data_IF_290033921668
#
_entry.id   IF_290033921668
#
_cell.length_a   1.000
_cell.length_b   1.000
_cell.length_c   1.000
_cell.angle_alpha   90.00
_cell.angle_beta   90.00
_cell.angle_gamma   90.00
#
_symmetry.space_group_name_H-M   'P 1'
#
loop_
_entity.id
_entity.type
_entity.pdbx_description
1 polymer ?
#
# COMPACT_ATOMS: atom_id res chain seq x y z
N UNK A 1 33.03 -11.07 13.39
CA UNK A 1 31.70 -11.15 12.48
C UNK A 1 30.80 -10.21 13.11
N UNK A 2 31.17 -8.75 13.58
CA UNK A 2 29.84 -8.67 14.24
C UNK A 2 29.59 -7.31 13.45
N UNK A 3 29.72 -6.89 12.48
CA UNK A 3 29.38 -5.40 11.43
C UNK A 3 28.50 -5.77 10.69
N UNK A 4 28.20 -7.04 10.37
CA UNK A 4 27.70 -7.15 9.18
C UNK A 4 25.75 -7.44 9.41
N UNK A 5 25.50 -7.80 10.80
CA UNK A 5 23.99 -7.67 11.56
C UNK A 5 23.55 -6.35 11.90
N UNK A 6 24.34 -5.50 12.06
CA UNK A 6 23.61 -4.35 12.52
C UNK A 6 22.98 -3.24 10.80
N UNK A 7 23.66 -3.43 10.02
CA UNK A 7 23.01 -3.00 8.79
C UNK A 7 22.13 -4.07 8.28
N UNK A 8 21.55 -4.80 8.53
CA UNK A 8 20.59 -5.80 7.95
C UNK A 8 19.96 -5.33 8.38
N UNK A 9 19.81 -5.19 9.66
CA UNK A 9 18.25 -4.72 10.79
C UNK A 9 17.45 -3.03 10.67
N UNK A 10 18.46 -2.21 10.07
CA UNK A 10 18.27 -1.06 9.94
C UNK A 10 17.52 -1.07 8.04
N UNK A 11 17.87 -1.69 7.23
CA UNK A 11 17.59 -1.79 6.23
C UNK A 11 15.62 -2.88 6.33
N UNK A 12 16.05 -3.70 7.01
CA UNK A 12 14.67 -4.56 7.20
C UNK A 12 13.52 -3.53 7.83
N UNK A 13 13.78 -2.95 8.79
CA UNK A 13 13.02 -1.91 9.28
C UNK A 13 12.92 -0.37 8.37
N UNK A 14 13.53 -0.03 7.74
CA UNK A 14 13.46 1.07 6.53
C UNK A 14 12.05 0.52 5.42
N UNK A 15 12.58 -1.06 5.13
CA UNK A 15 11.80 -1.75 4.35
C UNK A 15 10.34 -1.78 5.10
N UNK A 16 9.83 -1.95 5.79
CA UNK A 16 8.95 -2.30 7.10
C UNK A 16 8.09 -0.63 6.64
N UNK A 17 9.13 -0.16 7.13
CA UNK A 17 8.37 1.31 7.51
C UNK A 17 7.85 2.01 5.64
N UNK A 18 8.28 1.82 4.98
CA UNK A 18 7.98 2.20 3.28
C UNK A 18 6.40 1.55 3.04
N UNK A 19 6.88 0.15 3.49
CA UNK A 19 5.72 -0.96 3.18
C UNK A 19 4.61 -0.28 3.70
N UNK A 20 4.69 0.18 5.02
CA UNK A 20 3.30 0.54 5.72
C UNK A 20 2.95 2.05 5.24
N UNK A 21 3.67 2.83 5.21
CA UNK A 21 3.18 4.08 4.40
C UNK A 21 2.96 4.04 3.52
N UNK A 22 2.84 3.36 2.38
CA UNK A 22 2.87 2.96 1.29
C UNK A 22 1.06 2.44 0.97
N UNK A 23 0.98 1.12 2.12
CA UNK A 23 -0.16 0.63 2.98
C UNK A 23 -1.52 1.81 3.11
N UNK A 24 -0.86 2.56 4.07
CA UNK A 24 -1.74 3.36 4.56
C UNK A 24 -2.44 4.49 3.65
N UNK A 25 -1.26 5.08 2.60
CA UNK A 25 -1.20 6.28 2.02
C UNK A 25 -2.64 5.31 1.07
N UNK A 26 -2.08 4.34 0.49
CA UNK A 26 -3.04 3.46 -0.63
C UNK A 26 -4.56 3.37 -0.26
N UNK A 27 -4.31 2.57 0.84
CA UNK A 27 -5.84 2.44 1.43
C UNK A 27 -6.70 4.00 1.27
N UNK A 28 -5.81 4.64 2.19
CA UNK A 28 -6.66 6.16 2.11
C UNK A 28 -6.87 6.71 0.50
N UNK A 29 -6.77 6.45 -0.18
CA UNK A 29 -6.86 6.80 -1.82
C UNK A 29 -8.06 5.94 -2.31
N UNK A 30 -7.74 4.84 -2.12
CA UNK A 30 -8.41 3.18 -2.48
C UNK A 30 -10.16 4.02 -1.94
N UNK A 31 -10.50 4.05 -0.42
CA UNK A 31 -11.37 4.87 0.20
C UNK A 31 -12.62 5.99 -0.81
N UNK A 32 -11.49 6.89 -1.19
CA UNK A 32 -12.01 8.29 -1.88
C UNK A 32 -12.07 7.91 -3.23
N UNK A 33 -11.27 6.71 -3.70
CA UNK A 33 -11.64 6.07 -5.25
C UNK A 33 -13.01 5.41 -5.26
N UNK A 34 -13.26 5.13 -3.98
CA UNK A 34 -14.79 4.13 -4.26
C UNK A 34 -15.92 4.92 -3.51
N UNK A 35 -15.94 6.15 -2.92
CA UNK A 35 -16.56 7.09 -2.88
C UNK A 35 -16.72 7.38 -3.72
N UNK A 36 -15.70 7.79 -4.62
CA UNK A 36 -16.14 8.18 -6.17
C UNK A 36 -16.85 7.80 -6.78
N UNK A 37 -16.81 6.45 -6.74
CA UNK A 37 -17.73 5.64 -7.76
C UNK A 37 -18.49 5.35 -7.47
N UNK A 38 -19.17 4.93 -6.22
CA UNK A 38 -20.20 5.25 -5.60
C UNK A 38 -21.28 6.86 -5.77
N UNK A 39 -20.76 7.80 -5.73
CA UNK A 39 -21.34 8.94 -6.06
C UNK A 39 -21.38 9.54 -7.60
N UNK A 40 -20.40 9.05 -8.17
CA UNK A 40 -20.61 9.57 -10.14
C UNK A 40 -20.97 8.45 -10.86
N UNK A 41 -20.98 9.14 -12.07
CA UNK A 41 -21.56 8.01 -13.12
C UNK A 41 -20.63 7.41 -13.41
N UNK A 42 -20.54 6.11 -13.65
CA UNK A 42 -19.50 4.96 -14.10
C UNK A 42 -18.81 5.36 -14.64
N UNK A 43 -16.99 5.26 -14.36
CA UNK A 43 -16.07 6.11 -15.44
C UNK A 43 -15.13 4.58 -15.48
N UNK A 44 -14.64 3.78 -16.33
CA UNK A 44 -13.73 2.61 -17.02
C UNK A 44 -12.59 2.98 -16.41
N UNK A 45 -11.73 4.51 -16.48
CA UNK A 45 -10.79 4.64 -16.05
C UNK A 45 -10.85 4.48 -14.65
N UNK A 46 -11.84 5.08 -13.31
CA UNK A 46 -11.66 5.18 -12.20
C UNK A 46 -12.01 3.65 -11.58
N UNK A 47 -12.66 2.73 -12.53
CA UNK A 47 -12.54 1.50 -12.27
C UNK A 47 -11.54 0.52 -11.80
N UNK A 48 -10.85 1.23 -13.49
CA UNK A 48 -9.20 0.67 -13.32
C UNK A 48 -8.18 1.04 -12.32
N UNK A 49 -8.23 2.02 -11.74
CA UNK A 49 -7.82 2.83 -10.70
C UNK A 49 -7.97 1.89 -9.90
N UNK A 50 -9.38 2.03 -9.35
CA UNK A 50 -9.67 1.23 -7.80
C UNK A 50 -9.07 -0.11 -7.99
N UNK A 51 -9.23 -0.99 -9.06
CA UNK A 51 -8.66 -2.40 -9.29
C UNK A 51 -6.91 -1.91 -9.18
N UNK A 52 -6.34 -0.79 -9.70
CA UNK A 52 -4.77 -1.24 -9.49
C UNK A 52 -4.91 -0.38 -7.71
N UNK A 53 -5.09 0.26 -7.09
CA UNK A 53 -5.05 0.33 -5.98
C UNK A 53 -5.85 -0.90 -4.63
N UNK A 54 -6.48 -1.49 -5.35
CA UNK A 54 -6.83 -3.06 -4.45
C UNK A 54 -5.56 -3.70 -4.54
N UNK A 55 -5.24 -4.08 -5.71
CA UNK A 55 -3.64 -4.75 -6.00
C UNK A 55 -2.84 -4.49 -4.66
N UNK A 56 -2.16 -3.09 -5.12
CA UNK A 56 -1.01 -2.64 -3.95
C UNK A 56 -1.93 -2.79 -2.41
N UNK A 57 -3.14 -2.83 -2.17
CA UNK A 57 -3.16 -2.71 -1.15
C UNK A 57 -2.93 -4.41 -0.35
N UNK A 58 -3.30 -5.36 -1.44
CA UNK A 58 -3.58 -6.36 -1.02
C UNK A 58 -1.71 -7.28 -0.53
N UNK A 59 -1.09 -6.38 -1.73
CA UNK A 59 0.03 -6.57 -1.71
C UNK A 59 1.18 -6.57 -0.56
N UNK A 60 0.68 -4.70 -0.19
CA UNK A 60 1.53 -4.54 1.08
C UNK A 60 0.77 -5.09 2.47
N UNK A 61 -0.08 -5.32 1.92
CA UNK A 61 -0.94 -6.39 3.53
C UNK A 61 0.05 -7.65 3.82
N UNK A 62 0.40 -8.32 2.99
CA UNK A 62 0.76 -9.57 2.87
C UNK A 62 2.48 -9.31 3.40
N UNK A 63 2.63 -8.38 3.22
CA UNK A 63 4.00 -7.14 4.19
C UNK A 63 4.06 -7.34 5.68
N UNK A 64 2.69 -6.45 6.07
CA UNK A 64 2.93 -6.26 7.90
C UNK A 64 2.33 -7.19 8.11
N UNK A 65 3.11 -7.71 9.35
CA UNK A 65 3.01 -7.99 11.05
C UNK A 65 1.50 -7.53 11.54
N UNK A 66 0.88 -8.40 11.87
CA UNK A 66 -0.05 -8.84 12.82
C UNK A 66 0.20 -7.88 13.62
#
# INVERSE_FOLDING_TARGET
MARRSKSLMGAADAHRFVLTTVHDETSALLKAVEEICRRYPPNNDLYFVRYLLRMVVLETRRHRPD
#
